data_IF_810064162283
#
_entry.id   IF_810064162283
#
_cell.length_a   1.000
_cell.length_b   1.000
_cell.length_c   1.000
_cell.angle_alpha   90.00
_cell.angle_beta   90.00
_cell.angle_gamma   90.00
#
_symmetry.space_group_name_H-M   'P 1'
#
loop_
_entity.id
_entity.type
_entity.pdbx_description
1 polymer ?
#
# COMPACT_ATOMS: atom_id res chain seq x y z
N UNK A 1 -1.15 10.39 19.72
CA UNK A 1 -0.92 8.74 19.81
C UNK A 1 -0.93 7.96 18.75
N UNK A 2 -0.04 7.13 18.59
CA UNK A 2 -0.37 6.45 17.22
C UNK A 2 -0.80 4.91 17.21
N UNK A 3 -2.35 4.46 16.81
CA UNK A 3 -3.24 3.48 17.31
C UNK A 3 -2.45 1.63 17.42
N UNK A 4 -2.49 1.03 18.46
CA UNK A 4 -1.78 0.15 18.10
C UNK A 4 -1.93 -1.02 16.24
N UNK A 5 -3.68 -0.98 16.41
CA UNK A 5 -4.53 -1.62 15.06
C UNK A 5 -3.59 -1.00 14.01
N UNK A 6 -2.98 0.09 13.60
CA UNK A 6 -2.23 0.74 12.50
C UNK A 6 -1.19 0.29 12.26
N UNK A 7 -0.16 0.06 13.65
CA UNK A 7 0.85 -0.77 13.46
C UNK A 7 0.96 -2.46 13.12
N UNK A 8 0.08 -2.71 13.79
CA UNK A 8 -0.88 -4.22 13.16
C UNK A 8 -0.79 -4.26 11.37
N UNK A 9 -1.42 -3.38 11.25
CA UNK A 9 -1.63 -3.31 9.72
C UNK A 9 -0.06 -3.04 9.08
N UNK A 10 0.42 -2.46 9.21
CA UNK A 10 1.46 -2.15 8.66
C UNK A 10 2.82 -3.34 8.64
N UNK A 11 2.28 -4.32 9.48
CA UNK A 11 2.98 -5.46 9.43
C UNK A 11 2.39 -6.26 8.43
N UNK A 12 1.03 -6.84 8.81
CA UNK A 12 0.15 -7.36 7.94
C UNK A 12 0.77 -7.03 6.14
N UNK A 13 0.44 -5.30 5.72
CA UNK A 13 0.94 -5.01 4.51
C UNK A 13 2.41 -5.21 4.15
N UNK A 14 3.05 -5.35 5.05
CA UNK A 14 4.56 -6.08 4.76
C UNK A 14 4.77 -7.33 3.97
N UNK A 15 4.13 -8.38 5.01
CA UNK A 15 3.98 -9.09 4.81
C UNK A 15 2.89 -9.98 3.44
N UNK A 16 2.16 -9.16 3.12
CA UNK A 16 1.45 -9.43 1.80
C UNK A 16 2.37 -8.73 0.79
N UNK A 17 2.99 -8.14 1.20
CA UNK A 17 3.83 -6.82 -0.20
C UNK A 17 4.92 -8.02 -0.03
N UNK A 18 5.79 -8.58 0.54
CA UNK A 18 6.85 -9.67 0.16
C UNK A 18 6.44 -10.75 -0.20
N UNK A 19 5.00 -11.18 -0.09
CA UNK A 19 4.67 -12.57 -0.53
C UNK A 19 4.53 -12.42 -1.90
N UNK A 20 4.38 -11.55 -2.28
CA UNK A 20 4.25 -10.62 -3.60
C UNK A 20 5.15 -10.46 -4.30
N UNK A 21 5.81 -9.62 -3.89
CA UNK A 21 7.26 -8.97 -4.43
C UNK A 21 8.32 -10.27 -4.86
N UNK A 22 8.19 -11.22 -3.74
CA UNK A 22 9.78 -11.81 -4.49
C UNK A 22 9.21 -13.13 -5.52
N UNK A 23 7.90 -13.82 -5.74
CA UNK A 23 7.70 -14.24 -7.05
C UNK A 23 8.18 -13.11 -8.09
N UNK A 24 7.19 -12.17 -8.02
CA UNK A 24 7.42 -11.10 -8.95
C UNK A 24 8.94 -10.59 -9.20
N UNK A 25 9.85 -10.82 -8.89
CA UNK A 25 11.06 -10.45 -9.03
C UNK A 25 11.74 -11.24 -9.62
N UNK A 26 12.00 -12.65 -8.76
CA UNK A 26 12.55 -13.76 -9.27
C UNK A 26 12.00 -14.72 -10.30
N UNK A 27 10.62 -14.77 -10.60
CA UNK A 27 10.30 -15.51 -11.39
C UNK A 27 8.94 -15.24 -12.09
N UNK A 28 9.27 -13.81 -12.55
CA UNK A 28 8.19 -12.21 -13.34
C UNK A 28 6.72 -13.73 -14.43
N UNK A 29 7.86 -14.15 -15.24
CA UNK A 29 6.64 -14.71 -16.07
C UNK A 29 5.59 -16.18 -15.55
N UNK A 30 6.42 -16.85 -14.63
CA UNK A 30 6.05 -17.89 -14.31
C UNK A 30 5.05 -17.85 -13.60
N UNK A 31 5.44 -16.64 -12.00
CA UNK A 31 4.30 -16.13 -11.98
C UNK A 31 2.64 -15.76 -12.18
N UNK A 32 2.54 -15.12 -12.92
CA UNK A 32 1.84 -14.23 -13.35
C UNK A 32 1.20 -15.00 -14.58
N UNK A 33 2.03 -16.18 -15.34
CA UNK A 33 1.46 -17.09 -15.61
C UNK A 33 0.31 -17.96 -15.04
N UNK A 34 0.93 -18.48 -14.08
CA UNK A 34 -0.09 -19.37 -13.08
C UNK A 34 -1.19 -18.47 -12.33
N UNK A 35 -1.53 -17.29 -12.51
CA UNK A 35 -2.24 -16.24 -12.30
C UNK A 35 -3.25 -16.20 -13.24
N UNK A 36 -2.90 -16.61 -14.77
CA UNK A 36 -4.20 -16.59 -16.29
C UNK A 36 -3.49 -15.49 -16.88
N UNK A 37 -2.37 -14.65 -16.48
CA UNK A 37 -1.85 -13.66 -17.99
C UNK A 37 -0.91 -14.51 -18.82
N UNK A 38 -1.65 -14.22 -19.88
CA UNK A 38 -0.79 -14.69 -21.38
C UNK A 38 0.29 -13.86 -22.05
N UNK A 39 0.04 -12.77 -21.75
CA UNK A 39 1.28 -11.82 -22.24
C UNK A 39 1.21 -10.82 -20.94
N UNK A 40 3.27 -11.45 -20.78
CA UNK A 40 4.11 -10.87 -19.42
C UNK A 40 5.07 -10.19 -19.88
N UNK A 41 5.06 -9.05 -19.72
CA UNK A 41 6.78 -7.88 -19.90
C UNK A 41 6.73 -7.97 -18.19
N UNK A 42 8.30 -8.74 -18.30
CA UNK A 42 8.98 -9.21 -17.01
C UNK A 42 9.94 -8.39 -16.66
N UNK A 43 10.35 -7.38 -17.57
CA UNK A 43 10.76 -5.69 -17.09
C UNK A 43 9.45 -5.16 -16.15
N UNK A 44 8.37 -4.60 -16.48
CA UNK A 44 7.70 -3.40 -15.73
C UNK A 44 7.14 -5.31 -14.66
N UNK A 45 6.85 -6.11 -14.88
CA UNK A 45 6.99 -6.94 -13.29
C UNK A 45 7.55 -6.76 -12.36
N UNK A 46 8.86 -7.00 -12.58
CA UNK A 46 9.82 -7.12 -11.79
C UNK A 46 10.44 -5.56 -11.12
N UNK A 47 10.06 -4.32 -12.04
CA UNK A 47 9.47 -3.43 -11.39
C UNK A 47 8.38 -2.88 -10.53
N UNK A 48 7.10 -3.38 -10.46
CA UNK A 48 6.30 -3.36 -9.59
C UNK A 48 6.60 -4.27 -8.40
N UNK A 49 7.36 -5.25 -8.52
CA UNK A 49 7.93 -6.01 -7.47
C UNK A 49 9.09 -5.79 -6.45
N UNK A 50 9.82 -4.64 -7.27
CA UNK A 50 10.80 -3.94 -6.56
C UNK A 50 9.76 -2.89 -5.78
N UNK A 51 9.04 -2.12 -6.24
CA UNK A 51 8.06 -1.25 -5.60
C UNK A 51 6.75 -1.70 -4.52
N UNK A 52 6.44 -2.76 -4.52
CA UNK A 52 6.15 -3.95 -3.65
C UNK A 52 6.97 -3.81 -2.39
N UNK A 53 8.59 -4.76 -2.53
CA UNK A 53 9.37 -4.82 -2.01
C UNK A 53 9.75 -3.63 -0.94
N UNK A 54 9.90 -2.25 -1.65
CA UNK A 54 10.47 -1.06 -1.38
C UNK A 54 9.35 -0.56 -0.43
N UNK A 55 8.02 -0.80 -0.37
CA UNK A 55 6.73 0.00 0.21
C UNK A 55 6.97 -0.97 1.37
N UNK A 56 6.95 -2.40 0.96
CA UNK A 56 6.47 -3.28 2.23
C UNK A 56 7.34 -3.24 3.15
N UNK A 57 8.68 -3.29 3.09
CA UNK A 57 10.07 -3.14 3.60
C UNK A 57 9.62 -2.00 4.46
N UNK A 58 9.29 -0.33 4.47
CA UNK A 58 9.58 0.28 4.63
C UNK A 58 8.16 0.13 5.61
N UNK A 59 7.38 -0.57 5.30
CA UNK A 59 6.12 -0.54 6.77
C UNK A 59 6.88 -1.17 7.73
N UNK A 60 7.87 -2.45 7.15
CA UNK A 60 8.36 -3.02 8.86
C UNK A 60 9.12 -2.21 9.43
N UNK A 61 10.17 -1.37 8.56
CA UNK A 61 11.17 -0.68 9.09
C UNK A 61 10.52 0.61 10.07
N UNK A 62 9.50 1.19 9.40
CA UNK A 62 8.31 2.14 10.37
C UNK A 62 7.45 2.01 11.10
N UNK A 63 7.25 0.95 11.38
CA UNK A 63 6.14 0.20 12.20
C UNK A 63 5.91 0.61 13.26
N UNK A 64 7.14 1.43 13.89
CA UNK A 64 7.44 1.77 15.24
C UNK A 64 7.89 3.31 15.44
N UNK A 65 7.58 4.01 14.27
CA UNK A 65 7.85 5.40 14.27
C UNK A 65 6.73 6.41 14.78
N UNK A 66 6.97 7.47 14.46
CA UNK A 66 5.65 9.03 15.32
C UNK A 66 4.85 9.34 14.58
N UNK A 67 4.09 9.53 14.64
CA UNK A 67 2.73 10.11 14.50
C UNK A 67 2.72 10.80 12.99
N UNK A 68 3.85 12.22 12.67
CA UNK A 68 4.21 12.47 11.95
C UNK A 68 5.16 11.57 10.55
N UNK A 69 5.66 10.65 11.00
CA UNK A 69 6.16 9.65 9.87
C UNK A 69 5.04 8.36 9.53
N UNK A 70 4.04 8.30 10.61
CA UNK A 70 3.09 7.81 9.94
C UNK A 70 2.14 8.62 8.85
N UNK A 71 1.93 9.59 9.26
CA UNK A 71 0.77 10.24 8.23
C UNK A 71 1.83 10.78 6.96
N UNK A 72 2.94 10.91 7.13
CA UNK A 72 3.83 10.74 5.60
C UNK A 72 3.30 9.49 5.01
N UNK A 73 3.98 8.45 5.90
CA UNK A 73 3.66 7.36 5.10
C UNK A 73 2.42 6.87 4.49
N UNK A 74 1.51 7.19 5.34
CA UNK A 74 0.17 6.99 5.05
C UNK A 74 -0.34 7.83 3.53
N UNK A 75 0.24 9.11 3.67
CA UNK A 75 -0.13 9.84 2.26
C UNK A 75 0.83 8.84 1.37
N UNK A 76 1.76 8.49 0.44
CA UNK A 76 2.66 7.42 -0.14
C UNK A 76 1.25 6.46 -0.06
N UNK A 77 0.88 5.68 1.06
CA UNK A 77 0.39 4.31 0.82
C UNK A 77 -0.84 4.64 0.05
N UNK A 78 -1.69 5.69 0.28
CA UNK A 78 -2.75 6.22 -0.51
C UNK A 78 -2.58 6.56 -1.85
N UNK A 79 -1.76 7.34 -1.89
CA UNK A 79 -1.27 7.90 -3.77
C UNK A 79 -1.06 6.51 -4.62
N UNK A 80 -0.11 5.73 -3.72
CA UNK A 80 0.72 4.50 -4.39
C UNK A 80 -1.11 3.32 -4.83
N UNK A 81 -1.58 3.46 -3.37
CA UNK A 81 -3.20 2.06 -3.76
C UNK A 81 -4.36 3.05 -4.57
N UNK A 82 -3.71 4.22 -5.08
CA UNK A 82 -5.24 4.64 -5.69
C UNK A 82 -4.91 4.67 -7.29
N UNK A 83 -3.49 4.72 -7.36
CA UNK A 83 -3.00 4.41 -8.80
C UNK A 83 -2.85 3.41 -9.50
N UNK A 84 -2.87 2.61 -8.53
CA UNK A 84 -2.85 0.87 -8.72
C UNK A 84 -4.38 0.54 -8.83
N UNK A 85 -5.46 0.86 -7.76
CA UNK A 85 -6.36 0.77 -8.28
C UNK A 85 -6.54 1.04 -9.12
N UNK A 86 -6.41 2.41 -9.95
CA UNK A 86 -6.83 2.88 -10.91
C UNK A 86 -6.46 1.95 -12.62
N UNK A 87 -4.68 1.54 -12.17
CA UNK A 87 -4.66 0.28 -13.34
C UNK A 87 -4.79 -0.60 -13.52
N UNK A 88 -5.41 -1.48 -12.60
CA UNK A 88 -5.63 -2.61 -12.27
C UNK A 88 -7.17 -2.59 -12.79
N UNK A 89 -8.01 -1.75 -12.64
CA UNK A 89 -9.45 -1.24 -13.11
C UNK A 89 -9.15 -0.84 -14.39
N UNK A 90 -8.69 -0.38 -15.13
CA UNK A 90 -8.37 0.32 -16.37
C UNK A 90 -8.58 -1.44 -17.30
N UNK A 91 -7.35 -1.78 -16.60
CA UNK A 91 -6.66 -3.25 -17.23
C UNK A 91 -7.75 -4.20 -17.43
N UNK A 92 -8.61 -4.45 -16.13
CA UNK A 92 -9.49 -5.25 -16.50
C UNK A 92 -10.81 -4.73 -16.69
N UNK A 93 -11.18 -3.37 -17.21
CA UNK A 93 -11.86 -2.68 -18.09
C UNK A 93 -11.32 -3.51 -19.66
N UNK A 94 -9.76 -3.38 -20.25
CA UNK A 94 -9.61 -4.20 -21.61
C UNK A 94 -8.91 -5.69 -21.26
N UNK A 95 -9.63 -6.23 -20.46
CA UNK A 95 -9.52 -7.79 -20.39
C UNK A 95 -9.11 -8.88 -20.06
N UNK A 96 -8.49 -8.15 -19.03
CA UNK A 96 -7.34 -8.58 -17.90
C UNK A 96 -8.29 -10.36 -17.49
N UNK A 97 -6.82 -10.81 -16.66
CA UNK A 97 -7.73 -11.64 -16.24
C UNK A 97 -8.21 -11.78 -14.88
N UNK A 98 -9.18 -13.24 -14.53
CA UNK A 98 -9.81 -12.62 -13.38
C UNK A 98 -9.49 -12.89 -12.12
N UNK A 99 -8.37 -12.81 -11.93
CA UNK A 99 -7.08 -12.64 -10.78
C UNK A 99 -6.77 -10.82 -10.50
N UNK A 100 -6.96 -10.42 -12.04
CA UNK A 100 -7.52 -8.88 -11.57
C UNK A 100 -8.08 -8.61 -10.58
N UNK A 101 -9.49 -9.15 -10.68
CA UNK A 101 -10.53 -8.65 -9.34
C UNK A 101 -10.01 -8.85 -8.41
N UNK A 102 -9.43 -9.79 -7.96
CA UNK A 102 -8.83 -10.38 -6.74
C UNK A 102 -7.66 -9.59 -6.13
N UNK A 103 -7.03 -8.93 -7.01
CA UNK A 103 -5.74 -7.82 -6.54
C UNK A 103 -6.50 -6.42 -6.49
N UNK A 104 -7.40 -6.31 -7.41
CA UNK A 104 -8.47 -4.82 -6.97
C UNK A 104 -9.13 -5.22 -5.66
N UNK A 105 -9.11 -5.98 -5.25
CA UNK A 105 -10.51 -6.36 -3.91
C UNK A 105 -9.15 -5.76 -2.88
N UNK A 106 -7.99 -6.64 -2.43
CA UNK A 106 -6.66 -6.59 -1.83
C UNK A 106 -6.25 -5.06 -1.96
N UNK A 107 -6.56 -4.25 -2.94
CA UNK A 107 -5.86 -2.98 -2.89
C UNK A 107 -7.02 -2.22 -2.53
N UNK A 108 -8.22 -1.77 -2.29
CA UNK A 108 -9.27 -1.51 -2.36
C UNK A 108 -9.64 -1.94 -0.75
N UNK A 109 -9.10 -2.58 0.13
CA UNK A 109 -8.59 -3.10 1.57
C UNK A 109 -8.17 -2.38 2.15
N UNK A 110 -6.97 -2.17 1.59
CA UNK A 110 -5.80 -1.69 2.23
C UNK A 110 -6.17 -0.04 2.29
N UNK A 111 -6.59 0.82 0.62
CA UNK A 111 -6.45 1.72 0.55
C UNK A 111 -7.36 2.28 1.44
N UNK A 112 -8.63 1.96 1.62
CA UNK A 112 -9.71 2.50 2.55
C UNK A 112 -9.24 2.10 3.95
N UNK A 113 -8.32 1.17 4.74
CA UNK A 113 -7.45 0.92 5.65
C UNK A 113 -6.83 2.40 6.19
N UNK A 114 -5.62 2.75 5.02
CA UNK A 114 -4.97 3.88 4.99
C UNK A 114 -5.58 5.31 5.00
N UNK A 115 -6.83 5.56 4.36
CA UNK A 115 -7.72 6.67 4.31
C UNK A 115 -8.24 6.75 5.95
N UNK A 116 -8.82 5.47 6.04
CA UNK A 116 -9.74 5.18 7.66
C UNK A 116 -8.32 6.22 8.91
N UNK A 117 -7.42 5.35 8.91
CA UNK A 117 -6.25 5.71 10.01
C UNK A 117 -5.68 7.50 9.61
N UNK A 118 -5.63 7.73 8.43
CA UNK A 118 -5.28 9.05 8.02
C UNK A 118 -6.24 10.10 8.40
N UNK A 119 -7.00 9.55 8.25
CA UNK A 119 -8.26 10.89 9.07
C UNK A 119 -8.25 10.65 10.60
N UNK A 120 -8.14 9.68 11.02
CA UNK A 120 -8.24 9.19 12.33
C UNK A 120 -6.32 9.82 12.97
N UNK A 121 -5.62 10.09 12.51
CA UNK A 121 -4.14 11.01 13.04
C UNK A 121 -4.52 12.50 12.73
N UNK A 122 -5.61 13.15 12.44
CA UNK A 122 -5.21 14.62 12.86
C UNK A 122 -4.57 15.22 13.33
N UNK A 123 -3.33 16.42 12.88
CA UNK A 123 -2.85 17.06 14.46
C UNK A 123 -4.20 17.54 15.26
N UNK A 124 -3.58 17.57 16.01
CA UNK A 124 -4.21 17.98 17.25
C UNK A 124 -4.08 19.41 17.06
N UNK A 125 -4.75 20.35 16.85
CA UNK A 125 -5.06 21.88 16.84
C UNK A 125 -4.47 22.20 18.13
N UNK A 126 -3.32 23.03 17.88
CA UNK A 126 -2.68 24.09 18.74
C UNK A 126 -3.55 25.44 18.88
N UNK A 127 -4.51 24.91 19.82
CA UNK A 127 -5.77 25.96 20.35
C UNK A 127 -5.61 25.86 21.68
N UNK A 128 -4.45 26.18 22.80
CA UNK A 128 -4.65 26.40 23.79
C UNK A 128 -2.94 27.32 24.23
N UNK A 129 -2.78 27.93 23.41
CA UNK A 129 -1.48 28.83 23.88
C UNK A 129 -1.75 30.19 23.47
N UNK A 130 -2.88 30.97 23.41
CA UNK A 130 -3.23 32.45 23.14
C UNK A 130 -4.08 32.47 23.96
N UNK A 131 -4.15 32.70 25.46
CA UNK A 131 -5.42 33.26 25.92
C UNK A 131 -5.13 33.03 27.48
N UNK A 132 -4.14 34.18 27.78
CA UNK A 132 -3.84 33.91 29.21
C UNK A 132 -2.48 35.02 29.76
N UNK A 133 -2.49 36.07 29.09
CA UNK A 133 -1.91 37.31 29.81
C UNK A 133 -2.85 38.48 29.79
N UNK A 134 -3.43 38.77 30.92
CA UNK A 134 -4.15 39.63 30.84
C UNK A 134 -4.14 39.75 32.98
#
# INVERSE_FOLDING_TARGET
MVPRGLRIWFVIHFAADILLALPLLCAPVRTLSLLGWSTIDPFGTRLVGAALMGIGLESLLGRNASAEVFRAMLNLKIIWSLGAITGIALSLAGGAPAMGWVFLAVFCVFSLTWIYYRMRLRPTDTRESIGSDD
#
